data_IF_947460795980
#
_entry.id   IF_947460795980
#
_cell.length_a   1.000
_cell.length_b   1.000
_cell.length_c   1.000
_cell.angle_alpha   90.00
_cell.angle_beta   90.00
_cell.angle_gamma   90.00
#
_symmetry.space_group_name_H-M   'P 1'
#
loop_
_entity.id
_entity.type
_entity.pdbx_description
1 polymer ?
#
# COMPACT_ATOMS: atom_id res chain seq x y z
N UNK A 1 -15.38 13.97 -20.06
CA UNK A 1 -13.76 13.32 -19.64
C UNK A 1 -14.45 12.28 -18.43
N UNK A 2 -13.34 10.86 -18.85
CA UNK A 2 -14.09 10.08 -18.07
C UNK A 2 -13.91 10.73 -16.66
N UNK A 3 -14.22 9.68 -15.31
CA UNK A 3 -14.24 10.50 -14.11
C UNK A 3 -13.66 8.56 -13.35
N UNK A 4 -13.08 9.00 -12.76
CA UNK A 4 -12.86 8.15 -11.71
C UNK A 4 -13.00 8.10 -10.44
N UNK A 5 -14.41 8.97 -10.17
CA UNK A 5 -15.10 9.18 -9.07
C UNK A 5 -16.77 8.65 -9.35
N UNK A 6 -17.07 8.07 -10.90
CA UNK A 6 -18.22 7.29 -11.51
C UNK A 6 -18.95 6.33 -10.29
N UNK A 7 -18.41 5.74 -9.85
CA UNK A 7 -18.69 4.53 -9.31
C UNK A 7 -19.16 5.08 -7.58
N UNK A 8 -18.99 6.31 -7.28
CA UNK A 8 -19.22 6.96 -5.88
C UNK A 8 -21.27 7.83 -6.27
N UNK A 9 -22.02 6.61 -6.68
CA UNK A 9 -23.25 6.85 -7.05
C UNK A 9 -24.28 7.30 -6.20
N UNK A 10 -25.22 8.01 -6.21
CA UNK A 10 -26.08 8.31 -4.73
C UNK A 10 -27.10 6.74 -4.42
N UNK A 11 -26.80 5.53 -5.27
CA UNK A 11 -27.69 4.84 -4.77
C UNK A 11 -26.51 3.88 -3.50
N UNK A 12 -24.88 4.24 -3.58
CA UNK A 12 -24.13 3.52 -3.03
C UNK A 12 -24.04 4.44 -1.45
N UNK A 13 -24.36 5.85 -1.79
CA UNK A 13 -24.46 6.83 -0.79
C UNK A 13 -25.96 6.20 0.39
N UNK A 14 -26.97 5.70 -0.81
CA UNK A 14 -28.11 5.24 0.30
C UNK A 14 -27.68 4.22 0.89
N UNK A 15 -27.36 3.27 0.35
CA UNK A 15 -26.80 1.90 0.96
C UNK A 15 -25.77 2.29 1.89
N UNK A 16 -25.24 2.71 2.24
CA UNK A 16 -23.95 3.19 3.35
C UNK A 16 -24.94 4.01 4.43
N UNK A 17 -25.55 5.07 3.86
CA UNK A 17 -26.58 5.48 4.59
C UNK A 17 -27.71 4.56 5.87
N UNK A 18 -28.12 3.04 5.10
CA UNK A 18 -28.78 2.04 5.56
C UNK A 18 -27.98 1.28 6.33
N UNK A 19 -26.91 1.36 6.06
CA UNK A 19 -25.65 0.20 6.73
C UNK A 19 -25.62 0.47 8.34
N UNK A 20 -25.29 2.50 8.26
CA UNK A 20 -25.31 3.36 9.13
C UNK A 20 -26.37 3.09 10.40
N UNK A 21 -27.41 2.91 9.83
CA UNK A 21 -28.55 3.28 10.33
C UNK A 21 -28.90 1.83 10.97
N UNK A 22 -28.52 0.06 10.64
CA UNK A 22 -29.03 -0.82 11.33
C UNK A 22 -27.42 -1.00 12.16
N UNK A 23 -26.29 -0.40 11.96
CA UNK A 23 -25.10 -1.00 12.41
C UNK A 23 -24.55 -0.32 13.05
N UNK A 24 -25.02 0.94 13.56
CA UNK A 24 -25.10 2.25 14.74
C UNK A 24 -23.06 2.70 14.52
N UNK A 25 -22.81 2.15 13.14
CA UNK A 25 -21.17 2.46 13.04
C UNK A 25 -21.26 4.17 12.19
N UNK A 26 -21.34 5.00 12.83
CA UNK A 26 -21.00 6.30 12.00
C UNK A 26 -19.96 6.24 11.49
N UNK A 27 -18.42 5.94 11.87
CA UNK A 27 -17.23 6.42 11.25
C UNK A 27 -16.40 5.34 11.63
N UNK A 28 -15.34 4.57 10.19
CA UNK A 28 -14.49 3.60 10.25
C UNK A 28 -13.07 3.97 10.08
N UNK A 29 -12.31 3.82 10.43
CA UNK A 29 -10.82 3.62 9.39
C UNK A 29 -10.72 4.12 7.89
N UNK A 30 -9.56 4.51 7.44
CA UNK A 30 -9.53 5.01 6.27
C UNK A 30 -9.31 3.95 5.00
N UNK A 31 -9.04 2.75 5.65
CA UNK A 31 -8.51 1.37 5.18
C UNK A 31 -10.40 0.59 4.82
N UNK A 32 -11.13 0.78 6.06
CA UNK A 32 -12.54 0.21 5.93
C UNK A 32 -13.30 0.86 5.23
N UNK A 33 -13.22 2.24 5.39
CA UNK A 33 -13.73 3.22 4.67
C UNK A 33 -13.11 3.10 2.64
N UNK A 34 -12.29 3.06 2.39
CA UNK A 34 -12.06 3.16 0.89
C UNK A 34 -12.60 1.57 0.18
N UNK A 35 -12.50 0.42 1.26
CA UNK A 35 -13.26 -1.09 0.97
C UNK A 35 -14.46 -0.53 0.26
N UNK A 36 -15.13 -0.21 1.91
CA UNK A 36 -16.88 -0.23 1.29
C UNK A 36 -16.95 1.27 0.45
N UNK A 37 -16.27 1.79 0.17
CA UNK A 37 -16.45 3.01 -1.20
C UNK A 37 -16.51 2.32 -2.15
N UNK A 38 -15.55 1.69 -2.38
CA UNK A 38 -14.90 0.98 -3.70
C UNK A 38 -15.59 -0.34 -3.97
N UNK A 39 -16.15 -1.25 -2.83
CA UNK A 39 -16.65 -2.27 -3.12
C UNK A 39 -17.73 -2.46 -4.37
N UNK A 40 -17.83 -4.17 -4.30
CA UNK A 40 -19.18 -4.29 -5.83
C UNK A 40 -20.29 -4.01 -4.74
N UNK A 41 -21.30 -3.44 -6.04
CA UNK A 41 -22.29 -3.29 -5.49
C UNK A 41 -23.43 -4.21 -5.01
N UNK A 42 -23.41 -5.03 -5.47
CA UNK A 42 -24.52 -6.68 -4.97
C UNK A 42 -23.70 -6.86 -4.11
N UNK A 43 -22.58 -6.96 -3.79
CA UNK A 43 -21.41 -7.64 -2.67
C UNK A 43 -22.56 -6.18 -1.23
N UNK A 44 -22.12 -5.04 -1.52
CA UNK A 44 -22.91 -3.90 -0.49
C UNK A 44 -24.59 -4.21 -0.35
N UNK A 45 -25.00 -4.53 -1.22
CA UNK A 45 -26.49 -4.52 -1.02
C UNK A 45 -26.75 -6.08 -0.32
N UNK A 46 -25.96 -7.41 -0.65
CA UNK A 46 -26.35 -8.11 0.75
C UNK A 46 -25.63 -7.71 1.99
N UNK A 47 -24.79 -7.11 1.94
CA UNK A 47 -23.86 -6.44 3.53
C UNK A 47 -25.04 -5.67 3.92
N UNK A 48 -25.68 -4.58 3.53
CA UNK A 48 -26.75 -4.04 3.72
C UNK A 48 -28.08 -5.02 4.25
N UNK A 49 -28.39 -5.94 3.34
CA UNK A 49 -29.96 -6.79 3.57
C UNK A 49 -29.29 -7.80 4.66
N UNK A 50 -27.85 -7.92 5.03
CA UNK A 50 -27.71 -8.79 6.04
C UNK A 50 -27.94 -8.08 7.50
N UNK A 51 -27.22 -6.67 7.23
CA UNK A 51 -27.32 -5.85 8.48
C UNK A 51 -28.50 -5.51 8.77
N UNK A 52 -29.18 -5.21 8.10
CA UNK A 52 -31.32 -5.12 8.38
C UNK A 52 -31.94 -6.22 8.49
N UNK A 53 -31.39 -7.89 8.71
CA UNK A 53 -32.04 -8.94 9.12
C UNK A 53 -32.05 -9.14 10.57
N UNK A 54 -31.65 -8.20 11.55
CA UNK A 54 -31.82 -8.28 13.12
C UNK A 54 -30.29 -7.96 13.57
N UNK A 55 -30.84 -7.44 14.75
CA UNK A 55 -29.60 -7.25 15.75
C UNK A 55 -28.38 -7.83 15.94
N UNK A 56 -28.42 -9.70 15.84
CA UNK A 56 -27.14 -10.02 15.94
C UNK A 56 -26.29 -10.20 14.59
N UNK A 57 -26.79 -10.13 13.40
CA UNK A 57 -26.66 -10.03 12.02
C UNK A 57 -25.93 -8.25 12.04
N UNK A 58 -26.67 -7.24 12.41
CA UNK A 58 -26.37 -5.75 12.55
C UNK A 58 -24.75 -5.90 13.02
N UNK A 59 -24.73 -6.46 14.24
CA UNK A 59 -23.41 -6.76 15.40
C UNK A 59 -22.35 -6.70 14.45
N UNK A 60 -22.52 -8.06 14.00
CA UNK A 60 -21.20 -9.21 13.12
C UNK A 60 -20.99 -8.52 12.11
N UNK A 61 -22.05 -7.97 11.08
CA UNK A 61 -21.75 -6.16 10.31
C UNK A 61 -20.50 -5.22 10.90
N UNK A 62 -21.04 -4.74 12.12
CA UNK A 62 -20.54 -3.77 12.77
C UNK A 62 -19.27 -4.26 13.23
N UNK A 63 -18.95 -5.34 13.33
CA UNK A 63 -17.26 -5.99 13.95
C UNK A 63 -16.68 -6.23 13.17
N UNK A 64 -16.90 -6.50 11.86
CA UNK A 64 -16.20 -6.67 10.64
C UNK A 64 -15.91 -5.56 9.60
N UNK A 65 -16.55 -4.48 9.68
CA UNK A 65 -16.22 -2.89 9.50
C UNK A 65 -15.77 -1.96 10.19
N UNK A 66 -15.17 -2.50 11.34
CA UNK A 66 -14.24 -1.94 12.41
C UNK A 66 -12.76 -2.29 12.07
N UNK A 67 -12.26 -3.74 11.62
CA UNK A 67 -11.24 -4.60 11.66
C UNK A 67 -10.20 -3.91 10.86
N UNK A 68 -10.31 -2.30 10.76
CA UNK A 68 -9.10 -1.43 10.19
C UNK A 68 -7.94 -2.28 10.12
N UNK A 69 -6.80 -2.72 11.36
CA UNK A 69 -5.57 -3.34 11.51
C UNK A 69 -5.54 -4.22 11.04
N UNK A 70 -6.26 -5.81 10.85
CA UNK A 70 -6.07 -6.27 10.24
C UNK A 70 -6.16 -5.98 8.24
N UNK A 71 -7.15 -5.19 7.92
CA UNK A 71 -7.24 -4.38 6.78
C UNK A 71 -5.74 -4.45 5.94
N UNK A 72 -5.38 -3.20 6.99
CA UNK A 72 -4.18 -2.54 6.33
C UNK A 72 -3.02 -3.17 6.40
N UNK A 73 -2.70 -3.63 7.19
CA UNK A 73 -2.42 -5.34 7.49
C UNK A 73 -1.90 -6.03 6.00
N UNK A 74 -3.32 -6.53 5.58
CA UNK A 74 -3.39 -7.28 4.11
C UNK A 74 -2.48 -6.67 3.68
N UNK A 75 -2.79 -5.30 3.49
CA UNK A 75 -3.22 -4.28 2.10
C UNK A 75 -1.62 -3.56 2.19
N UNK A 76 -0.77 -3.12 2.88
CA UNK A 76 0.80 -3.08 3.17
C UNK A 76 1.10 -4.19 2.41
N UNK A 77 0.67 -5.85 2.50
CA UNK A 77 1.45 -6.97 2.33
C UNK A 77 1.56 -7.36 0.81
N UNK A 78 -0.05 -6.60 0.38
CA UNK A 78 -0.22 -6.27 -1.18
C UNK A 78 1.12 -5.80 -2.21
N UNK A 79 0.83 -4.16 -0.57
CA UNK A 79 1.80 -3.27 -1.82
C UNK A 79 3.09 -3.47 -1.46
N UNK A 80 3.45 -4.58 -0.70
CA UNK A 80 5.23 -5.03 -0.18
C UNK A 80 6.28 -4.28 -1.37
N UNK A 81 7.13 -3.23 -0.69
CA UNK A 81 8.27 -2.50 -1.22
C UNK A 81 9.48 -3.71 -1.59
N UNK A 82 9.98 -3.92 -1.89
CA UNK A 82 11.45 -4.20 -1.98
C UNK A 82 12.17 -3.55 -0.30
N UNK A 83 12.27 -4.05 0.37
CA UNK A 83 12.96 -3.66 1.39
C UNK A 83 14.47 -3.95 1.34
N UNK A 84 15.35 -3.22 1.27
CA UNK A 84 16.84 -3.00 0.42
C UNK A 84 17.69 -3.59 1.62
N UNK A 85 17.19 -4.71 1.97
CA UNK A 85 18.08 -5.38 3.39
C UNK A 85 18.65 -6.79 2.70
N UNK A 86 18.10 -7.25 1.97
CA UNK A 86 18.69 -8.82 1.43
C UNK A 86 18.74 -8.47 -0.34
N UNK A 87 19.66 -8.12 -0.85
CA UNK A 87 20.14 -8.60 -2.89
C UNK A 87 21.17 -8.06 -3.09
N UNK A 88 22.34 -8.25 -2.25
CA UNK A 88 23.97 -8.16 -2.57
C UNK A 88 23.91 -9.30 -2.45
N UNK A 89 23.93 -10.00 -3.88
CA UNK A 89 24.08 -11.28 -4.50
C UNK A 89 24.20 -11.04 -5.94
N UNK A 90 24.68 -10.82 -6.63
CA UNK A 90 25.34 -10.73 -8.34
C UNK A 90 25.88 -9.44 -8.27
N UNK A 91 27.09 -9.34 -8.24
CA UNK A 91 28.14 -8.26 -8.51
C UNK A 91 29.30 -8.80 -8.33
N UNK A 92 29.62 -9.87 -8.77
CA UNK A 92 30.77 -10.34 -8.51
C UNK A 92 32.12 -10.97 -9.70
N UNK A 93 32.29 -9.77 -10.80
CA UNK A 93 33.64 -9.60 -11.29
C UNK A 93 34.11 -9.00 -12.40
N UNK A 94 34.25 -7.30 -11.97
CA UNK A 94 34.74 -6.54 -12.33
C UNK A 94 35.74 -6.40 -11.53
N UNK A 95 37.06 -6.49 -11.49
CA UNK A 95 38.23 -5.56 -10.60
C UNK A 95 38.02 -4.01 -11.44
N UNK A 96 38.44 -3.36 -10.01
CA UNK A 96 38.47 -1.81 -11.06
C UNK A 96 40.10 -1.63 -10.73
N UNK A 97 40.15 -1.11 -12.25
CA UNK A 97 41.49 -1.20 -13.08
C UNK A 97 42.35 0.12 -12.31
N UNK A 98 43.43 0.69 -11.71
CA UNK A 98 43.75 1.42 -10.96
C UNK A 98 44.09 2.65 -12.16
N UNK A 99 43.60 4.16 -11.51
CA UNK A 99 44.00 4.77 -12.34
C UNK A 99 45.75 5.59 -12.31
N UNK A 100 45.96 5.69 -13.61
CA UNK A 100 47.54 6.39 -14.26
C UNK A 100 47.41 7.52 -14.44
N UNK A 101 47.87 8.30 -13.77
CA UNK A 101 48.31 10.03 -13.44
C UNK A 101 49.36 10.15 -14.78
N UNK A 102 49.77 11.28 -15.15
CA UNK A 102 50.70 11.37 -16.73
C UNK A 102 51.51 12.50 -15.66
N UNK A 103 52.76 12.44 -15.79
CA UNK A 103 54.00 12.95 -16.17
C UNK A 103 55.16 12.56 -16.83
N UNK A 104 56.23 12.83 -17.74
CA UNK A 104 57.29 13.20 -18.66
C UNK A 104 58.31 14.04 -18.08
N UNK A 105 59.74 13.63 -18.04
CA UNK A 105 60.53 12.81 -19.07
C UNK A 105 61.97 12.21 -18.37
N UNK A 106 62.54 11.52 -18.66
CA UNK A 106 64.43 11.03 -18.99
C UNK A 106 65.38 11.67 -18.24
N UNK A 107 66.99 11.36 -17.87
CA UNK A 107 67.37 10.36 -18.67
C UNK A 107 68.16 9.07 -17.31
N UNK A 108 68.45 8.50 -18.10
CA UNK A 108 69.86 7.30 -18.37
C UNK A 108 70.02 6.47 -16.65
N UNK A 109 71.02 5.53 -16.29
CA UNK A 109 71.72 5.01 -16.70
C UNK A 109 71.80 3.34 -16.84
N UNK A 110 72.80 2.51 -17.18
CA UNK A 110 73.74 1.52 -16.93
C UNK A 110 72.90 -0.20 -16.72
N UNK A 111 73.92 -0.99 -17.63
CA UNK A 111 74.18 -2.07 -17.46
C UNK A 111 73.25 -3.20 -17.09
N UNK A 112 73.98 -4.31 -17.37
CA UNK A 112 73.51 -5.58 -17.46
C UNK A 112 74.23 -7.24 -17.11
N UNK A 113 74.24 -8.44 -17.29
CA UNK A 113 73.33 -9.27 -17.07
C UNK A 113 73.83 -10.87 -16.27
N UNK A 114 73.41 -11.99 -16.14
CA UNK A 114 73.44 -13.11 -16.15
C UNK A 114 73.29 -13.28 -14.15
N UNK A 115 72.49 -14.45 -13.95
CA UNK A 115 72.91 -15.87 -14.14
C UNK A 115 71.90 -17.03 -14.37
N UNK A 116 71.26 -18.04 -14.86
CA UNK A 116 71.05 -19.24 -15.12
C UNK A 116 72.12 -20.16 -14.73
N UNK A 117 72.26 -21.74 -14.53
CA UNK A 117 70.73 -22.25 -14.20
C UNK A 117 70.89 -23.65 -13.46
N UNK A 118 69.63 -24.35 -13.02
CA UNK A 118 69.77 -25.49 -12.79
C UNK A 118 68.62 -26.69 -12.83
N UNK A 119 68.20 -27.60 -13.12
CA UNK A 119 67.40 -28.28 -13.46
C UNK A 119 68.10 -29.88 -12.97
N UNK A 120 67.66 -30.79 -12.36
CA UNK A 120 66.43 -31.50 -12.78
C UNK A 120 65.67 -32.50 -11.85
N UNK A 121 64.40 -33.07 -11.97
CA UNK A 121 63.82 -34.49 -11.70
C UNK A 121 63.63 -34.82 -10.37
N UNK A 122 62.86 -35.44 -9.82
CA UNK A 122 62.34 -37.18 -9.14
C UNK A 122 61.16 -36.76 -8.59
N UNK A 123 59.95 -37.58 -8.92
CA UNK A 123 58.88 -38.48 -8.95
C UNK A 123 58.96 -38.98 -7.55
N UNK A 124 56.99 -38.92 -7.28
CA UNK A 124 56.11 -39.91 -6.05
C UNK A 124 56.96 -40.15 -4.87
N UNK A 125 55.94 -40.54 -3.91
CA UNK A 125 54.64 -40.98 -3.80
C UNK A 125 54.06 -40.80 -2.73
N UNK A 126 52.79 -40.56 -2.71
CA UNK A 126 51.75 -40.91 -1.70
C UNK A 126 51.56 -40.50 -0.11
N UNK A 127 50.57 -39.99 0.13
CA UNK A 127 49.76 -40.42 1.23
C UNK A 127 48.10 -40.22 1.13
N UNK A 128 47.20 -41.17 1.55
CA UNK A 128 45.62 -41.15 1.27
C UNK A 128 44.85 -40.70 2.82
N UNK A 129 43.81 -40.21 2.88
CA UNK A 129 42.54 -40.26 3.83
C UNK A 129 41.09 -40.30 2.78
N UNK A 130 40.48 -40.48 3.34
CA UNK A 130 39.61 -41.10 2.86
C UNK A 130 38.18 -40.48 2.29
N UNK A 131 37.01 -40.48 1.61
CA UNK A 131 35.99 -40.48 1.18
C UNK A 131 34.32 -40.24 1.65
N UNK A 132 33.46 -39.44 1.99
CA UNK A 132 32.49 -39.47 2.74
C UNK A 132 31.61 -38.36 1.98
N UNK A 133 30.25 -38.46 2.60
CA UNK A 133 29.65 -38.64 1.27
C UNK A 133 28.34 -37.40 0.82
N UNK A 134 27.97 -38.02 -0.51
CA UNK A 134 27.06 -37.30 -0.88
C UNK A 134 26.32 -35.83 -0.67
N UNK A 135 26.10 -34.77 -1.66
CA UNK A 135 25.82 -33.98 -2.10
C UNK A 135 24.36 -34.47 -2.19
N UNK A 136 23.28 -34.02 -1.72
CA UNK A 136 21.65 -34.42 -2.15
C UNK A 136 21.48 -33.26 -3.23
N UNK A 137 20.63 -33.45 -4.07
CA UNK A 137 20.34 -32.62 -5.03
C UNK A 137 19.21 -31.88 -4.30
N UNK A 138 19.56 -30.79 -4.19
CA UNK A 138 18.40 -29.90 -3.17
C UNK A 138 17.10 -30.11 -4.13
N UNK A 139 16.11 -30.86 -3.65
CA UNK A 139 14.52 -30.46 -4.15
C UNK A 139 14.17 -29.00 -4.67
N UNK A 140 15.04 -28.12 -6.12
CA UNK A 140 14.11 -27.18 -5.51
C UNK A 140 12.67 -27.45 -6.50
N UNK A 141 12.26 -27.07 -6.05
CA UNK A 141 10.15 -26.63 -6.48
C UNK A 141 10.28 -25.63 -7.75
N UNK A 142 9.98 -26.19 -8.69
CA UNK A 142 10.09 -25.65 -9.67
C UNK A 142 9.27 -24.50 -10.21
N UNK A 143 8.53 -24.20 -9.44
CA UNK A 143 7.36 -23.10 -9.06
C UNK A 143 8.20 -21.41 -8.72
N UNK A 144 9.46 -21.59 -7.79
CA UNK A 144 9.65 -20.55 -7.12
C UNK A 144 10.82 -19.83 -8.25
N UNK A 145 11.77 -19.90 -9.37
CA UNK A 145 12.25 -19.04 -10.09
C UNK A 145 11.64 -18.17 -10.95
N UNK A 146 12.44 -16.97 -11.16
CA UNK A 146 11.82 -16.06 -11.91
C UNK A 146 12.05 -16.30 -14.00
N UNK A 147 10.65 -16.48 -14.08
CA UNK A 147 10.90 -16.96 -15.38
C UNK A 147 11.53 -16.27 -16.33
N UNK A 148 12.57 -16.23 -16.44
CA UNK A 148 13.32 -15.77 -17.80
C UNK A 148 12.68 -15.86 -19.64
N UNK A 149 12.36 -16.60 -19.48
CA UNK A 149 11.23 -16.63 -20.96
C UNK A 149 10.10 -15.95 -20.18
N UNK A 150 9.52 -15.89 -19.63
CA UNK A 150 8.25 -15.07 -19.37
C UNK A 150 8.85 -13.54 -19.52
N UNK A 151 9.92 -13.10 -19.01
CA UNK A 151 10.22 -11.54 -19.36
C UNK A 151 10.92 -11.23 -20.59
N UNK A 152 11.35 -12.25 -21.36
CA UNK A 152 11.91 -12.00 -22.80
C UNK A 152 10.85 -11.70 -23.33
N UNK A 153 9.56 -12.55 -23.53
CA UNK A 153 8.45 -12.79 -23.82
C UNK A 153 7.78 -11.08 -23.09
N UNK A 154 7.50 -10.49 -22.23
CA UNK A 154 7.13 -9.01 -21.72
C UNK A 154 7.99 -8.09 -22.42
N UNK A 155 8.99 -8.43 -22.06
CA UNK A 155 10.23 -7.08 -22.82
C UNK A 155 10.36 -6.95 -24.40
N UNK A 156 10.21 -8.27 -25.26
CA UNK A 156 9.75 -8.29 -26.62
C UNK A 156 8.27 -7.84 -26.69
N UNK A 157 7.13 -7.79 -26.42
CA UNK A 157 5.94 -7.44 -26.58
C UNK A 157 5.90 -5.92 -25.88
N UNK A 158 7.07 -5.34 -25.21
CA UNK A 158 6.59 -3.84 -24.77
C UNK A 158 7.74 -2.99 -25.38
N UNK A 159 8.52 -3.88 -26.73
CA UNK A 159 9.43 -3.37 -27.15
C UNK A 159 10.54 -3.05 -26.34
N UNK A 160 10.96 -3.57 -25.39
CA UNK A 160 11.85 -3.18 -24.28
C UNK A 160 11.71 -1.40 -23.91
N UNK A 161 10.48 -0.71 -23.85
CA UNK A 161 10.45 0.32 -23.32
C UNK A 161 9.72 0.85 -22.33
N UNK A 162 9.79 1.82 -21.47
CA UNK A 162 8.27 1.90 -20.34
C UNK A 162 6.90 2.00 -20.98
N UNK A 163 5.95 0.89 -20.84
CA UNK A 163 4.67 1.22 -21.38
C UNK A 163 4.06 2.53 -21.00
N UNK A 164 4.07 3.35 -20.10
CA UNK A 164 3.67 4.70 -19.92
C UNK A 164 4.48 5.68 -20.43
N UNK A 165 5.64 5.73 -20.09
CA UNK A 165 6.78 7.03 -20.70
C UNK A 165 7.18 6.84 -22.11
N UNK A 166 7.16 5.73 -22.41
CA UNK A 166 8.39 5.29 -24.12
C UNK A 166 9.68 5.34 -23.95
N UNK A 167 9.83 5.20 -22.30
CA UNK A 167 11.61 5.33 -21.93
C UNK A 167 12.01 4.11 -22.11
N UNK A 168 13.32 4.19 -23.04
CA UNK A 168 14.05 2.98 -23.10
C UNK A 168 14.88 2.36 -22.17
N UNK A 169 15.55 3.49 -21.39
CA UNK A 169 16.28 2.94 -20.31
C UNK A 169 16.23 4.15 -19.41
N UNK A 170 16.34 3.55 -18.07
CA UNK A 170 16.09 2.26 -17.83
C UNK A 170 15.03 1.59 -17.41
N UNK A 171 14.67 0.27 -17.92
CA UNK A 171 13.28 -0.47 -17.85
C UNK A 171 13.19 -1.75 -17.03
N UNK A 172 12.65 -1.91 -15.91
CA UNK A 172 12.58 -2.96 -15.46
C UNK A 172 11.34 -3.67 -16.20
N UNK A 173 10.91 -5.33 -15.75
CA UNK A 173 10.10 -6.28 -15.73
C UNK A 173 9.03 -6.29 -15.10
N UNK A 174 8.44 -5.61 -14.33
CA UNK A 174 7.18 -5.48 -12.88
C UNK A 174 5.49 -6.23 -12.84
N UNK A 175 5.94 -7.29 -12.30
CA UNK A 175 4.57 -7.83 -11.82
C UNK A 175 3.17 -7.00 -11.79
N UNK A 176 2.19 -7.60 -12.06
CA UNK A 176 1.09 -7.12 -11.66
C UNK A 176 0.18 -7.48 -10.39
N UNK A 177 0.55 -8.43 -10.28
CA UNK A 177 0.18 -9.49 -9.06
C UNK A 177 1.64 -9.60 -8.41
N UNK A 178 1.81 -9.02 -7.57
CA UNK A 178 3.40 -8.62 -6.72
C UNK A 178 3.95 -9.78 -6.63
N UNK A 179 4.74 -10.35 -7.20
CA UNK A 179 5.85 -11.52 -6.85
C UNK A 179 6.11 -12.13 -5.21
N UNK A 180 6.07 -10.87 -4.21
CA UNK A 180 6.12 -11.25 -2.78
C UNK A 180 4.70 -11.68 -2.42
N UNK A 181 3.66 -11.64 -2.97
CA UNK A 181 2.31 -12.14 -2.52
C UNK A 181 2.24 -13.87 -2.99
N UNK A 182 3.03 -13.96 -4.57
CA UNK A 182 3.40 -15.13 -4.86
C UNK A 182 4.15 -16.58 -4.08
N UNK A 183 5.22 -15.67 -2.78
CA UNK A 183 5.63 -16.49 -2.02
C UNK A 183 5.66 -16.41 -0.65
N UNK A 184 4.42 -16.23 -0.48
CA UNK A 184 3.65 -16.27 0.92
C UNK A 184 3.39 -17.45 1.23
N UNK A 185 2.90 -17.71 2.33
CA UNK A 185 2.54 -19.27 2.78
C UNK A 185 1.07 -19.58 1.99
N UNK A 186 -0.12 -20.57 1.97
CA UNK A 186 -1.31 -20.86 1.88
C UNK A 186 -2.01 -19.78 2.61
N UNK A 187 -2.12 -20.00 3.78
CA UNK A 187 -2.76 -19.53 5.32
C UNK A 187 -2.68 -17.54 4.69
N UNK A 188 -1.57 -17.55 4.39
CA UNK A 188 -1.24 -15.87 4.53
C UNK A 188 -1.92 -15.66 2.86
N UNK A 189 -1.75 -16.51 2.32
CA UNK A 189 -2.96 -16.06 0.88
C UNK A 189 -4.08 -15.86 1.68
N UNK A 190 -4.36 -16.79 1.79
CA UNK A 190 -6.37 -17.60 2.33
C UNK A 190 -6.69 -16.27 3.04
N UNK A 191 -5.68 -15.84 4.14
CA UNK A 191 -6.25 -14.37 4.33
C UNK A 191 -6.24 -12.92 3.70
N UNK A 192 -5.15 -12.94 2.90
CA UNK A 192 -5.54 -11.79 1.87
C UNK A 192 -6.68 -12.13 1.06
N UNK A 193 -7.16 -13.31 0.74
CA UNK A 193 -8.48 -13.28 0.12
C UNK A 193 -9.38 -13.62 0.51
N UNK A 194 -9.81 -14.10 1.91
CA UNK A 194 -10.64 -13.78 2.48
C UNK A 194 -11.30 -12.65 3.24
N UNK A 195 -10.09 -11.31 3.18
CA UNK A 195 -10.36 -10.03 3.16
C UNK A 195 -11.26 -9.75 1.93
N UNK A 196 -10.90 -10.16 0.73
CA UNK A 196 -11.42 -9.66 -0.53
C UNK A 196 -12.67 -10.31 -0.89
N UNK A 197 -13.18 -11.27 -0.42
CA UNK A 197 -14.59 -11.53 -0.44
C UNK A 197 -15.17 -10.64 0.73
N UNK A 198 -15.03 -10.17 1.44
CA UNK A 198 -15.94 -9.14 1.98
C UNK A 198 -16.37 -7.55 1.05
N UNK A 199 -15.53 -7.77 0.02
CA UNK A 199 -16.28 -6.51 -0.53
C UNK A 199 -16.09 -6.61 -2.36
N UNK A 200 -15.70 -7.98 -2.79
CA UNK A 200 -16.11 -8.38 -4.51
C UNK A 200 -16.63 -9.91 -3.85
N UNK A 201 -17.60 -9.87 -4.94
CA UNK A 201 -17.90 -11.43 -5.27
C UNK A 201 -17.43 -12.52 -5.90
N UNK A 202 -17.62 -13.44 -5.04
CA UNK A 202 -16.81 -15.31 -5.22
C UNK A 202 -16.25 -15.37 -6.51
N UNK A 203 -17.11 -15.10 -7.46
CA UNK A 203 -16.88 -15.53 -8.95
C UNK A 203 -15.80 -14.57 -9.41
N UNK A 204 -15.63 -12.95 -9.08
CA UNK A 204 -14.37 -11.86 -9.32
C UNK A 204 -13.30 -12.48 -8.59
N UNK A 205 -13.60 -12.88 -7.45
CA UNK A 205 -12.32 -13.40 -7.22
C UNK A 205 -11.63 -14.77 -7.16
N UNK A 206 -13.02 -15.64 -7.84
CA UNK A 206 -11.64 -16.90 -8.70
C UNK A 206 -11.71 -16.61 -9.79
N UNK A 207 -11.88 -15.40 -10.62
CA UNK A 207 -11.35 -14.98 -11.86
C UNK A 207 -9.77 -14.21 -11.70
N UNK A 208 -9.73 -13.65 -10.53
CA UNK A 208 -8.79 -13.10 -10.23
C UNK A 208 -7.72 -14.26 -9.82
N UNK A 209 -7.54 -15.14 -8.92
CA UNK A 209 -7.05 -16.25 -8.71
C UNK A 209 -6.79 -17.25 -10.05
N UNK A 210 -7.50 -17.67 -10.39
CA UNK A 210 -7.38 -18.55 -11.85
C UNK A 210 -6.18 -17.99 -13.01
N UNK A 211 -6.29 -16.43 -12.84
CA UNK A 211 -4.90 -15.61 -13.75
C UNK A 211 -3.91 -15.99 -13.07
N UNK A 212 -3.87 -16.34 -11.42
CA UNK A 212 -2.59 -16.24 -10.67
C UNK A 212 -1.90 -17.64 -10.48
N UNK A 213 -2.98 -18.87 -10.40
CA UNK A 213 -2.97 -20.27 -9.19
C UNK A 213 -2.97 -21.05 -10.66
N UNK A 214 -3.22 -20.53 -12.14
CA UNK A 214 -2.96 -21.38 -13.04
C UNK A 214 -1.34 -22.27 -12.94
N UNK A 215 -1.26 -23.68 -13.78
CA UNK A 215 -0.28 -24.64 -13.69
C UNK A 215 1.15 -23.54 -13.73
N UNK A 216 1.00 -22.48 -14.45
CA UNK A 216 2.49 -21.26 -14.49
C UNK A 216 2.90 -20.53 -13.59
N UNK A 217 1.82 -20.53 -12.88
CA UNK A 217 2.09 -19.61 -11.12
C UNK A 217 2.12 -18.46 -11.63
N UNK A 218 2.85 -17.16 -10.90
CA UNK A 218 2.74 -15.72 -11.21
C UNK A 218 3.93 -15.09 -12.10
N UNK A 219 4.49 -16.09 -12.84
CA UNK A 219 5.72 -15.66 -13.71
C UNK A 219 5.61 -16.22 -15.32
N UNK A 220 4.53 -15.62 -15.55
CA UNK A 220 3.65 -15.41 -17.07
C UNK A 220 3.79 -14.50 -17.62
N UNK A 221 3.64 -14.08 -18.78
CA UNK A 221 3.77 -12.50 -19.50
C UNK A 221 2.72 -11.73 -18.92
N UNK A 222 1.06 -12.27 -18.98
CA UNK A 222 -0.03 -11.88 -18.70
C UNK A 222 0.11 -11.40 -17.44
N UNK A 223 0.92 -11.45 -16.36
CA UNK A 223 1.14 -10.76 -15.28
C UNK A 223 2.65 -10.17 -14.94
N UNK A 224 3.16 -9.59 -16.19
CA UNK A 224 4.24 -8.66 -16.31
C UNK A 224 4.12 -7.39 -17.31
N UNK A 225 4.36 -6.55 -17.06
CA UNK A 225 4.77 -5.04 -18.06
C UNK A 225 6.20 -4.64 -17.98
N UNK A 226 6.18 -4.03 -18.93
CA UNK A 226 7.88 -3.27 -19.13
C UNK A 226 7.56 -1.56 -18.43
N UNK A 227 7.92 -1.18 -17.31
CA UNK A 227 8.29 -0.14 -16.19
C UNK A 227 9.28 0.76 -16.42
N UNK A 228 9.47 2.20 -16.28
CA UNK A 228 10.76 2.85 -15.35
C UNK A 228 10.37 2.87 -14.42
N UNK A 229 11.81 2.80 -13.65
CA UNK A 229 12.04 2.82 -12.32
C UNK A 229 11.27 3.84 -11.38
N UNK A 230 11.01 4.81 -11.87
CA UNK A 230 10.35 6.05 -11.49
C UNK A 230 8.98 5.52 -11.40
N UNK A 231 8.24 5.37 -13.00
CA UNK A 231 6.71 4.57 -12.61
C UNK A 231 6.79 3.72 -12.02
N UNK A 232 7.65 2.59 -11.83
CA UNK A 232 7.36 1.66 -11.29
C UNK A 232 7.40 1.90 -9.50
N UNK A 233 8.45 2.48 -8.83
CA UNK A 233 8.48 3.10 -7.89
C UNK A 233 7.06 4.26 -7.07
N UNK A 234 6.61 5.21 -8.10
CA UNK A 234 5.34 5.68 -7.95
C UNK A 234 4.02 5.01 -7.93
N UNK A 235 4.17 3.96 -8.89
CA UNK A 235 3.28 1.78 -9.06
C UNK A 235 2.96 1.93 -7.40
N UNK A 236 3.93 0.90 -6.66
CA UNK A 236 4.63 0.38 -5.60
C UNK A 236 4.03 1.39 -4.28
N UNK A 237 4.10 3.42 -4.80
CA UNK A 237 3.67 3.98 -3.09
C UNK A 237 1.77 4.49 -3.83
N UNK A 238 1.53 3.49 -4.41
CA UNK A 238 -0.43 3.88 -4.98
C UNK A 238 0.20 5.29 -5.46
N UNK A 239 0.79 5.93 -6.05
CA UNK A 239 0.82 7.55 -6.22
C UNK A 239 0.00 7.47 -7.68
N UNK A 240 -0.21 6.21 -8.51
CA UNK A 240 -0.74 6.38 -9.99
C UNK A 240 -1.09 4.63 -9.78
N UNK A 241 -2.06 4.67 -11.26
CA UNK A 241 -2.84 3.76 -11.26
C UNK A 241 -3.16 2.86 -12.61
N UNK A 242 -3.33 2.10 -12.74
CA UNK A 242 -3.78 1.87 -14.71
C UNK A 242 -5.41 1.30 -14.56
N UNK A 243 -5.97 1.93 -15.21
CA UNK A 243 -7.61 1.49 -14.98
C UNK A 243 -7.89 0.56 -16.23
N UNK A 244 -8.48 -0.44 -16.30
CA UNK A 244 -7.93 -1.20 -17.61
C UNK A 244 -9.52 -1.08 -18.44
N UNK A 245 -9.81 -0.82 -19.06
CA UNK A 245 -10.89 -0.05 -20.06
C UNK A 245 -11.52 -0.91 -21.19
N UNK A 246 -10.75 -1.58 -22.12
CA UNK A 246 -10.97 -2.38 -23.01
C UNK A 246 -10.01 -3.60 -23.34
N UNK A 247 -10.36 -5.07 -24.29
CA UNK A 247 -9.57 -5.34 -24.62
C UNK A 247 -10.00 -5.95 -26.28
N UNK A 248 -9.43 -5.83 -27.21
CA UNK A 248 -10.32 -6.17 -28.41
C UNK A 248 -10.57 -7.36 -28.69
N UNK A 249 -11.00 -8.22 -29.34
CA UNK A 249 -12.04 -9.10 -29.28
C UNK A 249 -10.78 -10.60 -29.88
N UNK A 250 -9.90 -10.03 -30.39
CA UNK A 250 -8.58 -10.45 -31.04
C UNK A 250 -7.80 -10.66 -30.48
N UNK A 251 -7.50 -9.87 -28.87
CA UNK A 251 -6.60 -10.12 -27.30
C UNK A 251 -5.37 -9.20 -28.55
N UNK A 252 -5.33 -8.30 -29.85
CA UNK A 252 -4.14 -7.93 -29.77
C UNK A 252 -4.13 -6.36 -29.29
N UNK A 253 -4.58 -5.98 -28.87
CA UNK A 253 -4.64 -4.54 -28.17
C UNK A 253 -5.85 -4.43 -26.86
N UNK A 254 -4.89 -3.96 -25.92
CA UNK A 254 -5.46 -3.40 -24.25
C UNK A 254 -4.88 -2.42 -23.94
N UNK A 255 -6.23 -1.30 -23.87
CA UNK A 255 -6.78 -0.09 -23.50
C UNK A 255 -6.50 0.36 -21.93
N UNK A 256 -5.68 0.95 -21.59
CA UNK A 256 -5.51 1.03 -20.38
C UNK A 256 -5.65 2.35 -19.97
N UNK A 257 -6.30 3.46 -19.00
CA UNK A 257 -6.62 4.75 -19.15
C UNK A 257 -5.48 4.89 -17.20
N UNK A 258 -4.45 5.67 -17.41
CA UNK A 258 -3.67 6.53 -16.60
C UNK A 258 -4.57 7.38 -15.66
N UNK A 259 -3.85 6.96 -14.30
CA UNK A 259 -4.51 7.89 -13.29
C UNK A 259 -3.47 8.06 -12.22
N UNK A 260 -3.13 9.78 -12.23
CA UNK A 260 -2.81 10.02 -10.67
C UNK A 260 -3.71 9.79 -9.40
N UNK A 261 -2.78 9.47 -8.45
CA UNK A 261 -3.95 9.44 -7.48
C UNK A 261 -3.66 9.91 -5.90
N UNK A 262 -4.55 10.70 -5.09
CA UNK A 262 -4.34 12.13 -4.43
C UNK A 262 -3.03 11.00 -3.03
N UNK A 263 -2.55 11.99 -2.23
CA UNK A 263 -1.64 11.58 -1.53
C UNK A 263 -2.21 11.50 0.32
N UNK A 264 -3.00 10.75 0.70
CA UNK A 264 -4.19 10.46 2.25
C UNK A 264 -2.27 9.82 3.36
N UNK A 265 -3.30 10.67 4.20
CA UNK A 265 -2.25 9.84 5.23
C UNK A 265 -2.98 9.00 6.19
N UNK A 266 -2.11 8.03 6.57
CA UNK A 266 -3.18 6.84 7.36
C UNK A 266 -3.44 6.73 8.73
N UNK A 267 -4.19 8.00 9.04
CA UNK A 267 -4.53 8.23 10.43
C UNK A 267 -5.57 8.98 10.75
N UNK A 268 -6.27 8.35 12.26
CA UNK A 268 -7.77 9.14 12.39
C UNK A 268 -8.99 8.26 11.50
N UNK A 269 -10.13 8.61 12.47
CA UNK A 269 -11.60 7.74 11.52
C UNK A 269 -12.12 9.12 10.64
N UNK A 270 -12.85 8.36 9.54
CA UNK A 270 -13.46 9.21 9.08
C UNK A 270 -15.24 8.78 8.63
N UNK A 271 -16.15 9.77 8.66
CA UNK A 271 -17.28 9.39 8.85
C UNK A 271 -18.06 8.33 7.25
N UNK A 272 -18.42 7.69 7.95
CA UNK A 272 -18.83 6.25 6.76
C UNK A 272 -19.20 7.00 5.58
N UNK A 273 -20.25 8.09 5.66
CA UNK A 273 -21.08 8.45 5.12
C UNK A 273 -20.32 9.54 3.91
N UNK A 274 -19.28 10.01 4.08
CA UNK A 274 -18.63 11.02 3.30
C UNK A 274 -17.84 10.24 2.02
N UNK A 275 -18.30 10.71 0.94
CA UNK A 275 -17.60 10.12 -0.57
C UNK A 275 -16.13 9.92 -0.36
N UNK A 276 -15.35 9.30 -0.33
CA UNK A 276 -13.99 9.48 -0.85
C UNK A 276 -13.54 10.41 -2.06
N UNK A 277 -12.86 11.28 -2.17
CA UNK A 277 -11.98 12.01 -3.30
C UNK A 277 -11.13 11.23 -3.87
N UNK A 278 -11.47 11.11 -5.18
CA UNK A 278 -10.01 10.63 -6.05
C UNK A 278 -10.44 11.82 -7.57
N UNK A 279 -9.62 12.86 -7.23
CA UNK A 279 -10.04 13.82 -8.83
C UNK A 279 -9.45 13.59 -9.54
N UNK A 280 -10.59 13.82 -10.88
CA UNK A 280 -9.91 13.17 -12.23
C UNK A 280 -9.30 14.02 -13.10
N UNK A 281 -8.88 14.93 -12.07
CA UNK A 281 -8.28 16.07 -13.18
C UNK A 281 -6.22 16.54 -12.47
N UNK A 282 -5.80 15.35 -11.85
CA UNK A 282 -4.80 14.90 -10.97
C UNK A 282 -3.41 15.43 -12.58
N UNK A 283 -2.19 16.40 -12.46
CA UNK A 283 -1.36 16.68 -13.59
C UNK A 283 0.22 16.07 -13.03
N UNK A 284 0.08 15.39 -11.57
CA UNK A 284 1.05 15.27 -10.78
C UNK A 284 0.99 14.13 -9.93
N UNK A 285 2.02 13.49 -9.01
CA UNK A 285 1.69 13.03 -7.95
C UNK A 285 1.67 13.79 -6.69
N UNK A 286 1.00 13.49 -5.29
CA UNK A 286 0.94 14.59 -4.36
C UNK A 286 2.22 15.19 -3.88
N UNK A 287 3.32 14.52 -4.53
CA UNK A 287 4.79 15.23 -3.80
C UNK A 287 5.24 15.82 -5.29
N UNK A 288 4.40 16.60 -6.12
CA UNK A 288 5.08 17.17 -7.76
C UNK A 288 5.64 16.50 -8.42
N UNK A 289 5.88 14.68 -8.35
CA UNK A 289 6.46 13.61 -9.67
C UNK A 289 5.50 14.05 -10.66
N UNK A 290 6.10 14.32 -11.60
CA UNK A 290 5.37 14.82 -13.13
C UNK A 290 5.76 13.67 -13.88
N UNK A 291 5.39 13.14 -15.03
CA UNK A 291 6.00 12.06 -16.11
C UNK A 291 5.52 12.79 -17.38
N UNK A 292 6.29 12.29 -18.03
CA UNK A 292 6.25 12.73 -19.58
C UNK A 292 6.54 11.82 -20.83
N UNK A 293 5.96 11.55 -21.84
CA UNK A 293 5.64 10.34 -22.83
C UNK A 293 7.58 10.66 -23.43
N UNK A 294 8.00 10.35 -23.92
CA UNK A 294 9.39 10.15 -24.88
C UNK A 294 9.14 10.39 -25.73
N UNK A 295 8.28 9.69 -26.63
CA UNK A 295 7.96 9.68 -28.11
C UNK A 295 7.68 11.18 -28.56
N UNK A 296 6.75 11.44 -27.38
CA UNK A 296 5.54 13.08 -28.30
C UNK A 296 5.67 13.93 -27.49
N UNK A 297 6.80 14.00 -26.57
CA UNK A 297 7.23 15.25 -25.56
C UNK A 297 6.18 15.91 -24.89
N UNK A 298 5.15 14.88 -24.45
CA UNK A 298 3.83 15.20 -24.06
C UNK A 298 4.00 14.72 -22.47
N UNK A 299 3.75 16.13 -21.55
CA UNK A 299 3.05 15.48 -20.10
C UNK A 299 2.25 14.54 -19.87
N UNK A 300 2.34 13.57 -18.89
CA UNK A 300 0.86 12.75 -18.84
C UNK A 300 0.15 12.81 -17.27
N UNK A 301 -1.49 12.70 -18.01
CA UNK A 301 -2.18 13.53 -16.84
C UNK A 301 -2.91 12.34 -16.44
N UNK A 302 -4.22 12.79 -16.00
CA UNK A 302 -4.86 11.44 -15.65
C UNK A 302 -6.08 11.61 -16.51
N UNK A 303 -6.37 10.28 -16.46
CA UNK A 303 -7.78 10.40 -17.80
C UNK A 303 -7.11 9.86 -19.26
N UNK A 304 -5.24 9.99 -19.04
CA UNK A 304 -4.66 10.11 -20.34
C UNK A 304 -5.21 7.99 -20.99
N UNK A 305 -5.07 8.02 -21.81
CA UNK A 305 -5.19 6.57 -22.80
C UNK A 305 -3.75 6.30 -22.98
N UNK A 306 -3.45 5.03 -22.41
CA UNK A 306 -2.58 3.78 -23.29
C UNK A 306 -2.99 2.86 -23.56
N UNK A 307 -2.35 2.60 -25.18
CA UNK A 307 -2.65 1.53 -25.83
C UNK A 307 -1.24 0.35 -25.90
N UNK A 308 -1.58 -0.99 -25.04
CA UNK A 308 -0.83 -1.70 -25.30
C UNK A 308 -1.49 -2.71 -26.73
N UNK A 309 -0.19 -3.31 -27.06
CA UNK A 309 -0.23 -3.67 -28.65
C UNK A 309 0.54 -4.98 -28.58
N UNK A 310 -0.17 -5.90 -29.12
CA UNK A 310 0.71 -7.50 -29.51
C UNK A 310 0.59 -7.87 -31.38
N UNK A 311 1.46 -8.27 -31.71
CA UNK A 311 1.44 -8.74 -33.15
C UNK A 311 1.10 -10.54 -32.86
N UNK A 312 1.66 -10.92 -32.04
CA UNK A 312 0.78 -12.43 -31.61
C UNK A 312 0.15 -12.54 -30.06
N UNK A 313 -1.23 -13.10 -30.13
CA UNK A 313 -1.87 -12.24 -28.42
C UNK A 313 -1.65 -13.97 -28.15
N UNK A 314 -1.14 -15.05 -29.04
CA UNK A 314 -1.08 -16.54 -28.21
C UNK A 314 0.57 -16.41 -27.80
N UNK A 315 1.76 -16.40 -28.55
CA UNK A 315 2.96 -16.10 -28.16
C UNK A 315 3.48 -15.22 -27.12
N UNK A 316 3.19 -14.06 -27.48
CA UNK A 316 3.36 -12.29 -26.73
C UNK A 316 2.15 -11.78 -26.18
N UNK A 317 1.56 -12.20 -24.71
CA UNK A 317 -0.05 -12.22 -24.95
C UNK A 317 -0.10 -10.77 -23.87
N UNK A 318 -1.17 -9.78 -24.54
CA UNK A 318 -1.03 -8.90 -23.00
C UNK A 318 -1.22 -9.24 -21.72
N UNK A 319 -0.83 -8.17 -20.97
CA UNK A 319 -1.19 -7.93 -19.88
C UNK A 319 -2.98 -8.30 -19.76
N UNK A 320 -2.83 -9.55 -18.34
CA UNK A 320 -4.30 -10.14 -18.11
C UNK A 320 -5.40 -8.41 -17.53
N UNK A 321 -6.64 -8.65 -18.63
CA UNK A 321 -7.00 -7.15 -17.69
C UNK A 321 -8.07 -7.46 -16.93
N UNK A 322 -7.98 -9.11 -15.94
CA UNK A 322 -8.27 -9.10 -14.43
C UNK A 322 -7.38 -8.56 -13.77
N UNK A 323 -6.11 -9.08 -13.88
CA UNK A 323 -5.19 -8.50 -12.86
C UNK A 323 -4.62 -6.97 -13.00
N UNK A 324 -4.83 -6.56 -13.83
CA UNK A 324 -5.13 -5.09 -14.17
C UNK A 324 -5.76 -4.79 -13.49
N UNK A 325 -7.54 -5.40 -13.18
CA UNK A 325 -8.61 -4.53 -12.67
C UNK A 325 -8.06 -4.84 -11.60
N UNK A 326 -7.72 -5.88 -10.40
CA UNK A 326 -7.40 -5.78 -9.31
C UNK A 326 -6.61 -5.21 -8.72
N UNK A 327 -5.74 -5.04 -9.72
CA UNK A 327 -4.33 -3.81 -9.27
C UNK A 327 -5.04 -2.60 -9.07
N UNK A 328 -5.81 -1.77 -10.19
CA UNK A 328 -6.80 -0.84 -10.54
C UNK A 328 -7.14 -0.53 -8.71
N UNK A 329 -8.31 -1.57 -8.22
CA UNK A 329 -8.96 -1.51 -7.19
C UNK A 329 -8.22 -1.17 -5.90
N UNK A 330 -6.95 -2.17 -5.81
CA UNK A 330 -6.64 -2.09 -4.46
C UNK A 330 -5.25 -0.91 -4.40
N UNK A 331 -5.14 -0.55 -5.40
CA UNK A 331 -4.23 0.78 -5.49
C UNK A 331 -4.86 1.96 -5.02
N UNK A 332 -6.33 1.99 -5.98
CA UNK A 332 -6.83 2.83 -5.33
C UNK A 332 -7.24 2.95 -3.75
N UNK A 333 -7.65 1.63 -3.53
CA UNK A 333 -7.83 1.41 -2.03
C UNK A 333 -6.37 2.19 -1.23
N UNK A 334 -5.08 1.97 -1.49
CA UNK A 334 -4.05 2.10 -0.99
C UNK A 334 -4.05 3.56 -0.72
N UNK A 335 -3.76 4.20 -1.88
CA UNK A 335 -4.05 5.76 -1.85
C UNK A 335 -5.10 6.57 -1.20
N UNK A 336 -6.23 5.92 -1.09
CA UNK A 336 -7.46 6.73 -0.09
C UNK A 336 -7.24 6.70 1.25
N UNK A 337 -6.54 4.64 1.17
CA UNK A 337 -6.18 5.31 2.85
C UNK A 337 -4.77 5.76 3.63
N UNK A 338 -3.73 5.81 2.61
CA UNK A 338 -2.60 6.02 3.04
C UNK A 338 -1.70 4.57 3.61
N UNK A 339 -2.02 3.84 3.34
CA UNK A 339 -1.26 2.53 2.98
C UNK A 339 0.54 2.29 2.72
N UNK A 340 0.31 3.03 1.80
CA UNK A 340 1.72 3.03 1.16
C UNK A 340 2.65 3.56 1.77
N UNK A 341 2.49 4.86 2.66
CA UNK A 341 3.29 5.40 3.40
C UNK A 341 3.85 5.09 4.45
N UNK A 342 3.04 3.96 4.95
CA UNK A 342 3.38 3.72 6.46
C UNK A 342 3.98 2.88 7.17
N UNK A 343 4.92 2.73 7.83
CA UNK A 343 6.05 2.42 8.38
C UNK A 343 5.47 0.67 9.13
N UNK A 344 7.11 0.32 8.78
CA UNK A 344 6.49 -0.97 10.01
C UNK A 344 6.05 -1.23 11.51
N UNK A 345 6.73 -0.04 11.88
CA UNK A 345 6.81 0.44 13.24
C UNK A 345 5.22 0.74 13.60
N UNK A 346 4.78 1.69 12.16
CA UNK A 346 3.82 2.43 12.46
C UNK A 346 2.30 1.69 12.96
N UNK A 347 2.52 0.01 12.26
CA UNK A 347 2.02 -0.75 12.34
C UNK A 347 1.97 -2.07 13.55
N UNK A 348 2.48 -1.89 14.57
CA UNK A 348 3.08 -2.62 15.76
C UNK A 348 3.03 -1.37 16.79
N UNK A 349 2.83 0.18 16.36
CA UNK A 349 2.29 1.07 18.10
C UNK A 349 1.00 0.86 17.65
N UNK A 350 0.19 0.50 18.98
CA UNK A 350 -1.20 0.06 19.02
C UNK A 350 -1.95 1.59 19.35
N UNK A 351 -0.82 3.03 19.86
CA UNK A 351 -1.67 4.50 19.54
C UNK A 351 -1.77 4.67 18.14
N UNK A 352 -1.19 4.28 17.56
CA UNK A 352 -1.26 4.42 16.53
C UNK A 352 -2.69 4.34 15.74
N UNK A 353 -3.05 3.06 16.23
CA UNK A 353 -4.67 2.92 15.76
C UNK A 353 -5.77 3.35 16.53
N UNK A 354 -4.94 4.11 17.69
CA UNK A 354 -6.01 4.36 18.89
C UNK A 354 -6.20 6.13 18.63
N UNK A 355 -5.65 6.93 17.67
CA UNK A 355 -5.76 8.33 17.48
C UNK A 355 -7.45 8.93 17.47
N UNK A 356 -7.93 9.48 18.30
CA UNK A 356 -8.43 10.46 18.52
C UNK A 356 -7.42 11.66 17.79
N UNK A 357 -8.16 12.72 17.34
CA UNK A 357 -7.58 13.96 17.07
C UNK A 357 -6.87 14.94 17.30
N UNK A 358 -5.26 14.28 17.48
CA UNK A 358 -4.39 14.86 18.29
C UNK A 358 -4.10 16.28 17.17
N UNK A 359 -5.07 17.25 17.08
CA UNK A 359 -5.01 18.77 16.51
C UNK A 359 -3.57 19.19 16.98
N UNK A 360 -2.35 19.03 15.73
CA UNK A 360 -1.19 19.82 15.79
C UNK A 360 -0.97 20.73 16.10
N UNK A 361 0.17 21.30 17.34
CA UNK A 361 -0.20 22.55 17.66
C UNK A 361 0.14 23.72 16.73
N UNK A 362 -0.72 24.41 16.72
CA UNK A 362 -0.66 25.84 15.75
C UNK A 362 0.63 26.54 15.82
N UNK A 363 1.50 26.88 15.10
CA UNK A 363 3.01 27.50 15.34
C UNK A 363 2.40 29.01 15.99
N UNK A 364 3.08 28.91 16.98
CA UNK A 364 3.21 30.29 18.00
C UNK A 364 3.11 31.57 17.00
N UNK A 365 2.82 32.30 17.14
CA UNK A 365 2.84 33.86 16.18
C UNK A 365 3.97 34.40 16.31
N UNK A 366 4.58 34.59 14.93
CA UNK A 366 6.04 35.41 14.94
C UNK A 366 5.82 36.91 15.54
N UNK A 367 6.88 37.43 16.32
CA UNK A 367 6.79 38.46 16.64
C UNK A 367 6.59 39.62 16.18
N UNK A 368 5.88 40.49 16.43
CA UNK A 368 6.09 42.04 15.84
C UNK A 368 6.71 42.94 16.12
N UNK A 369 7.80 43.08 15.29
CA UNK A 369 8.63 44.21 15.32
C UNK A 369 8.36 45.47 14.38
N UNK A 370 8.41 46.73 14.67
CA UNK A 370 8.28 48.17 14.11
C UNK A 370 8.83 48.63 13.13
N UNK A 371 8.40 49.33 11.95
CA UNK A 371 9.49 50.56 11.74
C UNK A 371 7.75 51.18 10.88
N UNK A 372 7.43 52.53 11.12
CA UNK A 372 6.56 53.37 10.24
C UNK A 372 7.28 53.75 9.22
N UNK A 373 6.51 54.58 8.36
CA UNK A 373 6.22 55.68 8.29
C UNK A 373 5.50 56.40 6.82
N UNK A 374 4.31 57.14 6.99
CA UNK A 374 3.73 58.02 6.00
C UNK A 374 2.34 58.27 6.22
N UNK A 375 2.13 58.82 6.32
CA UNK A 375 0.95 60.04 7.31
C UNK A 375 0.04 61.20 6.29
N UNK A 376 -0.77 61.27 6.36
CA UNK A 376 -1.79 62.34 5.85
C UNK A 376 -2.58 61.42 4.61
N UNK A 377 -3.88 62.14 4.36
CA UNK A 377 -4.92 62.95 5.07
C UNK A 377 -6.24 62.22 5.36
N UNK A 378 -7.06 62.83 6.12
CA UNK A 378 -8.91 62.70 6.16
C UNK A 378 -9.66 64.32 5.47
N UNK A 379 -10.60 64.16 5.23
CA UNK A 379 -11.56 65.04 5.88
C UNK A 379 -12.86 64.10 6.26
N UNK A 380 -13.28 64.34 7.81
CA UNK A 380 -14.68 64.61 8.14
C UNK A 380 -16.19 63.69 7.70
N UNK A 381 -16.63 63.73 8.59
CA UNK A 381 -18.69 63.26 8.61
C UNK A 381 -18.96 64.41 8.93
N UNK A 382 -20.38 64.37 8.79
CA UNK A 382 -21.40 65.38 9.32
C UNK A 382 -22.28 64.03 10.12
N UNK A 383 -22.90 64.99 11.51
CA UNK A 383 -23.95 63.97 12.07
C UNK A 383 -25.09 64.18 12.19
N UNK A 384 -25.57 63.53 13.19
CA UNK A 384 -26.82 63.00 13.94
C UNK A 384 -27.98 62.21 12.80
N UNK A 385 -28.83 61.56 13.60
CA UNK A 385 -29.67 61.65 14.89
C UNK A 385 -30.58 60.24 15.44
N UNK A 386 -29.99 60.17 16.22
CA UNK A 386 -31.28 59.55 17.87
C UNK A 386 -32.36 58.53 17.45
N UNK A 387 -32.44 57.62 18.72
CA UNK A 387 -32.73 57.01 19.15
C UNK A 387 -34.35 57.41 19.62
N UNK A 388 -35.63 56.21 19.87
CA UNK A 388 -35.57 55.89 21.15
C UNK A 388 -35.98 54.43 20.98
N UNK A 389 -35.54 53.58 22.82
CA UNK A 389 -36.09 52.20 22.93
C UNK A 389 -37.99 52.77 23.37
N UNK A 390 -38.44 51.70 23.36
CA UNK A 390 -39.39 51.45 24.15
C UNK A 390 -39.11 50.01 24.97
N UNK A 391 -39.79 50.17 26.09
CA UNK A 391 -39.56 48.97 27.30
C UNK A 391 -41.00 48.20 26.51
N UNK A 392 -40.83 46.76 26.99
CA UNK A 392 -41.76 46.28 28.23
C UNK A 392 -41.90 45.14 28.67
N UNK A 393 -41.93 44.38 29.91
CA UNK A 393 -41.78 43.70 30.42
C UNK A 393 -42.95 42.68 30.76
N UNK A 394 -42.82 41.29 30.86
CA UNK A 394 -43.72 40.28 31.71
C UNK A 394 -43.28 38.98 31.18
N UNK A 395 -42.36 38.01 32.62
CA UNK A 395 -42.92 37.89 33.72
C UNK A 395 -43.82 36.81 34.07
N UNK A 396 -43.75 35.50 34.20
CA UNK A 396 -44.53 34.96 34.81
C UNK A 396 -43.18 33.38 35.08
N UNK A 397 -43.75 33.09 36.56
CA UNK A 397 -43.08 32.01 37.08
C UNK A 397 -43.30 30.72 37.17
N UNK A 398 -43.05 29.88 37.71
CA UNK A 398 -43.37 28.36 37.98
C UNK A 398 -42.53 27.31 38.47
N UNK A 399 -42.41 27.20 39.69
CA UNK A 399 -41.47 26.24 40.79
C UNK A 399 -42.18 24.94 40.31
N UNK A 400 -41.19 23.93 40.45
CA UNK A 400 -41.78 22.40 41.52
C UNK A 400 -40.74 21.27 41.45
N UNK A 401 -40.13 21.36 42.65
CA UNK A 401 -39.11 20.27 43.30
C UNK A 401 -39.54 19.73 44.56
N UNK A 402 -39.13 18.69 44.74
CA UNK A 402 -38.53 17.31 44.46
C UNK A 402 -39.71 16.40 45.50
N UNK A 403 -39.49 15.31 46.38
CA UNK A 403 -38.44 14.69 47.02
C UNK A 403 -38.42 13.23 46.64
N UNK A 404 -37.02 12.70 46.55
CA UNK A 404 -36.43 11.31 47.04
C UNK A 404 -37.86 10.07 47.97
N UNK A 405 -36.71 8.68 47.23
CA UNK A 405 -36.68 7.62 47.69
C UNK A 405 -35.39 7.07 47.57
N UNK A 406 -34.33 6.92 48.07
CA UNK A 406 -33.65 5.26 48.31
C UNK A 406 -34.39 4.29 48.71
N UNK A 407 -33.79 2.97 49.05
CA UNK A 407 -33.64 2.12 50.37
C UNK A 407 -32.11 1.23 50.09
N UNK A 408 -31.08 0.88 50.73
CA UNK A 408 -29.94 0.39 50.39
C UNK A 408 -29.60 -0.80 51.68
N UNK A 409 -29.15 -1.72 51.83
CA UNK A 409 -28.64 -2.77 52.49
C UNK A 409 -29.79 -4.04 52.54
N UNK A 410 -29.19 -5.16 53.21
CA UNK A 410 -28.04 -5.90 53.71
C UNK A 410 -27.58 -6.85 53.04
N UNK A 411 -26.46 -7.63 53.77
CA UNK A 411 -25.64 -8.55 53.58
C UNK A 411 -26.47 -10.26 54.10
N UNK A 412 -25.58 -11.52 53.31
CA UNK A 412 -24.89 -12.32 54.32
C UNK A 412 -24.41 -13.23 53.89
N UNK A 413 -23.31 -13.30 54.92
CA UNK A 413 -21.99 -14.36 54.75
C UNK A 413 -22.19 -15.64 55.17
N UNK A 414 -21.66 -17.01 54.89
CA UNK A 414 -21.42 -17.86 55.41
C UNK A 414 -19.91 -18.61 54.78
N UNK A 415 -19.26 -19.15 55.55
CA UNK A 415 -17.85 -19.77 55.60
C UNK A 415 -17.78 -21.35 55.95
N UNK A 416 -16.60 -21.50 55.54
CA UNK A 416 -15.97 -22.58 56.03
C UNK A 416 -16.00 -23.98 54.97
N UNK A 417 -15.04 -24.76 55.02
CA UNK A 417 -13.75 -25.48 55.63
C UNK A 417 -12.64 -25.82 54.86
N UNK A 418 -11.31 -25.12 54.58
CA UNK A 418 -10.31 -25.80 55.60
C UNK A 418 -10.56 -27.83 55.35
N UNK A 419 -8.81 -28.17 55.13
CA UNK A 419 -7.59 -27.76 55.43
C UNK A 419 -6.58 -27.98 54.67
N UNK A 420 -5.27 -27.51 54.67
CA UNK A 420 -3.47 -27.64 55.59
C UNK A 420 -3.83 -29.30 54.73
N UNK A 421 -2.44 -29.36 54.06
CA UNK A 421 -1.29 -28.62 55.12
C UNK A 421 -0.21 -28.82 53.88
N UNK A 422 0.61 -28.08 54.70
CA UNK A 422 2.44 -28.02 54.67
C UNK A 422 3.24 -28.94 53.84
N UNK A 423 4.12 -28.89 52.35
CA UNK A 423 5.64 -27.92 52.68
C UNK A 423 6.16 -28.34 53.33
N UNK A 424 7.88 -28.95 52.31
CA UNK A 424 9.24 -28.45 52.82
C UNK A 424 9.83 -28.34 51.76
N UNK A 425 10.91 -27.30 52.27
CA UNK A 425 11.97 -26.68 51.29
C UNK A 425 13.28 -27.03 51.99
N UNK A 426 14.77 -27.60 51.38
CA UNK A 426 15.74 -26.23 51.41
C UNK A 426 16.38 -26.98 50.17
N UNK A 427 16.80 -26.00 49.46
CA UNK A 427 18.45 -25.49 49.20
C UNK A 427 19.81 -26.37 49.78
N UNK A 428 20.16 -26.91 48.23
CA UNK A 428 21.68 -26.19 47.62
C UNK A 428 22.47 -27.07 48.19
N UNK A 429 23.80 -27.47 47.54
CA UNK A 429 24.89 -28.15 47.41
C UNK A 429 25.70 -27.94 45.62
N UNK A 430 26.85 -27.03 45.49
CA UNK A 430 27.62 -27.54 44.54
C UNK A 430 28.02 -28.73 44.14
N UNK A 431 28.15 -29.25 43.36
CA UNK A 431 29.98 -29.64 42.55
C UNK A 431 29.61 -30.36 41.19
N UNK A 432 30.65 -30.20 40.40
CA UNK A 432 31.34 -30.82 39.13
C UNK A 432 29.73 -30.89 37.99
#
# INVERSE_FOLDING_TARGET
MASIEAEFTEERAMLIQRLIKSTKVHSVDKANHAFIWLSDMEVLRGMVRHAESGTYSANQVALSIRAGPHVVKQLKSWLARRTSKSDTDEAADVEPATPSTPSTPIPATGESPQSSPTTPSKRKTSKSESPSPTKIPRLTNPGLQRSKTAKDIAKARDNGRCVVTQMGEPVQICHIYHHSMGKKTEGERDEFWGLLLAFWPVDKIEQWKNDIFGPKGTEIPQNLLCLSNIVHDLWSKARLAFEPVEITADGTSLTIRFWWLPGTKLYGRVALCDPPSLPASLKASPLNAKLWNCETDAPIYSGETIVLTTTDPVAMPLPSFELLHMQWMLTRVAALCGAADVSDEDLEDEDFWSGDEIASPIPEALPPTLAESSLSQLPERPRRSKLPRSFDRQATSGENRPPTHYPRVSSKVRELAATDDTSDVPSGHLSD
#
